data_IF_673203188515
#
_entry.id   IF_673203188515
#
_cell.length_a   1.000
_cell.length_b   1.000
_cell.length_c   1.000
_cell.angle_alpha   90.00
_cell.angle_beta   90.00
_cell.angle_gamma   90.00
#
_symmetry.space_group_name_H-M   'P 1'
#
loop_
_entity.id
_entity.type
_entity.pdbx_description
1 polymer ?
#
# COMPACT_ATOMS: atom_id res chain seq x y z
N UNK A 1 -8.99 17.59 -13.42
CA UNK A 1 -8.27 18.40 -12.94
C UNK A 1 -6.48 17.45 -13.09
N UNK A 2 -6.53 15.90 -12.61
CA UNK A 2 -5.42 15.04 -12.82
C UNK A 2 -4.78 15.13 -14.52
N UNK A 3 -5.84 14.37 -14.90
CA UNK A 3 -5.90 14.43 -16.64
C UNK A 3 -5.13 15.22 -17.22
N UNK A 4 -5.77 16.76 -16.89
CA UNK A 4 -5.41 17.97 -17.17
C UNK A 4 -3.57 18.08 -16.95
N UNK A 5 -3.48 17.57 -16.14
CA UNK A 5 -1.76 17.98 -15.59
C UNK A 5 -0.68 17.19 -16.09
N UNK A 6 -1.54 16.12 -16.90
CA UNK A 6 -0.51 14.99 -18.04
C UNK A 6 -0.09 13.54 -16.66
N UNK A 7 -0.75 13.58 -16.07
CA UNK A 7 -0.64 12.52 -14.87
C UNK A 7 -1.37 11.55 -15.61
N UNK A 8 -0.96 9.59 -15.30
CA UNK A 8 -1.65 8.81 -15.69
C UNK A 8 -2.25 8.40 -14.26
N UNK A 9 -3.98 8.41 -14.33
CA UNK A 9 -4.76 7.70 -13.30
C UNK A 9 -4.38 6.43 -12.80
N UNK A 10 -4.63 5.68 -13.74
CA UNK A 10 -4.04 4.30 -13.49
C UNK A 10 -2.70 4.48 -12.33
N UNK A 11 -1.71 4.87 -12.63
CA UNK A 11 -0.61 5.00 -12.10
C UNK A 11 -1.01 5.39 -10.05
N UNK A 12 -1.92 6.93 -10.72
CA UNK A 12 -2.30 7.52 -9.13
C UNK A 12 -2.89 6.85 -8.33
N UNK A 13 -3.63 5.71 -8.94
CA UNK A 13 -5.01 5.00 -8.34
C UNK A 13 -4.58 3.73 -7.67
N UNK A 14 -3.16 3.15 -8.27
CA UNK A 14 -2.34 2.13 -7.74
C UNK A 14 -1.50 2.71 -6.62
N UNK A 15 -1.19 4.11 -6.55
CA UNK A 15 -0.30 4.67 -5.13
C UNK A 15 -1.26 4.87 -4.33
N UNK A 16 -2.48 5.13 -4.54
CA UNK A 16 -3.11 5.98 -3.49
C UNK A 16 -3.98 4.44 -2.56
N UNK A 17 -3.84 3.36 -3.46
CA UNK A 17 -4.60 1.45 -2.93
C UNK A 17 -3.56 1.44 -2.30
N UNK A 18 -2.18 1.10 -2.79
CA UNK A 18 -1.00 1.15 -1.81
C UNK A 18 -0.96 1.48 -0.39
N UNK A 19 -1.12 2.87 -0.46
CA UNK A 19 -1.36 4.00 0.56
C UNK A 19 -2.08 3.40 1.75
N UNK A 20 -3.43 3.14 0.95
CA UNK A 20 -4.69 2.90 1.80
C UNK A 20 -4.54 1.33 2.72
N UNK A 21 -4.07 0.20 1.55
CA UNK A 21 -3.61 -0.63 2.66
C UNK A 21 -2.96 -0.34 3.56
N UNK A 22 -1.71 0.08 3.45
CA UNK A 22 -0.70 0.83 4.47
C UNK A 22 -1.09 1.32 5.71
N UNK A 23 -2.53 2.14 5.47
CA UNK A 23 -3.63 2.20 6.52
C UNK A 23 -3.87 1.52 7.58
N UNK A 24 -4.12 0.22 6.89
CA UNK A 24 -5.26 -0.65 7.67
C UNK A 24 -3.94 -1.64 8.56
N UNK A 25 -3.04 -1.50 8.04
CA UNK A 25 -1.80 -2.37 8.56
C UNK A 25 -0.95 -1.41 9.67
N UNK A 26 -0.92 -0.13 9.72
CA UNK A 26 0.42 0.21 10.41
C UNK A 26 -0.80 1.66 11.19
N UNK A 27 -0.76 1.81 12.76
CA UNK A 27 -1.39 2.82 13.41
C UNK A 27 -0.92 4.08 12.43
N UNK A 28 -2.22 5.24 12.67
CA UNK A 28 -2.88 5.03 13.27
C UNK A 28 -4.33 4.12 13.10
N UNK A 29 -5.05 4.37 12.28
CA UNK A 29 -6.15 3.31 12.00
C UNK A 29 -5.54 2.21 12.20
N UNK A 30 -4.49 1.39 11.68
CA UNK A 30 -4.05 -0.48 12.27
C UNK A 30 -4.79 -1.33 12.29
N UNK A 31 -5.98 -1.19 11.37
CA UNK A 31 -7.56 -1.94 12.31
C UNK A 31 -7.01 -3.76 11.72
N UNK A 32 -5.76 -4.23 11.05
CA UNK A 32 -5.75 -5.43 11.22
C UNK A 32 -5.18 -5.57 12.39
N UNK A 33 -3.79 -5.07 12.88
CA UNK A 33 -3.00 -5.43 14.24
C UNK A 33 -4.20 -5.27 15.45
N UNK A 34 -5.25 -4.57 15.35
CA UNK A 34 -6.50 -4.51 16.20
C UNK A 34 -6.98 -5.77 16.51
N UNK A 35 -7.04 -6.37 14.95
CA UNK A 35 -7.95 -7.52 14.69
C UNK A 35 -7.25 -8.81 15.28
N UNK A 36 -5.83 -8.78 14.99
CA UNK A 36 -4.92 -9.72 15.45
C UNK A 36 -4.86 -9.45 17.18
N UNK A 37 -5.28 -8.68 18.02
CA UNK A 37 -5.10 -8.33 19.39
C UNK A 37 -6.40 -8.95 19.89
N UNK A 38 -7.37 -8.91 18.84
CA UNK A 38 -8.78 -9.19 19.54
C UNK A 38 -8.89 -10.97 19.35
N UNK A 39 -8.04 -12.04 18.49
CA UNK A 39 -7.57 -13.05 18.29
C UNK A 39 -6.83 -13.46 18.54
N UNK A 40 -5.87 -12.80 19.23
CA UNK A 40 -4.50 -12.98 20.20
C UNK A 40 -4.37 -12.13 21.23
N UNK A 41 -5.09 -12.55 22.39
CA UNK A 41 -5.07 -11.34 23.50
C UNK A 41 -3.84 -10.93 24.32
N UNK A 42 -3.05 -12.25 24.25
CA UNK A 42 -1.89 -13.12 25.34
C UNK A 42 -0.77 -11.75 24.76
N UNK A 43 -0.86 -11.70 23.19
CA UNK A 43 0.53 -10.98 22.53
C UNK A 43 0.41 -9.40 22.94
N UNK A 44 1.56 -8.49 23.27
CA UNK A 44 1.45 -7.45 23.57
C UNK A 44 1.26 -6.57 22.35
N UNK A 45 0.49 -5.76 22.00
CA UNK A 45 0.08 -4.61 20.94
C UNK A 45 1.38 -4.26 20.39
N UNK A 46 2.75 -4.17 21.21
CA UNK A 46 3.47 -3.23 20.97
C UNK A 46 4.17 -4.19 19.76
N UNK A 47 4.42 -5.67 20.32
CA UNK A 47 5.03 -6.83 19.25
C UNK A 47 4.47 -6.90 18.07
N UNK A 48 3.26 -6.54 17.96
CA UNK A 48 2.60 -6.71 16.59
C UNK A 48 2.83 -5.50 15.89
N UNK A 49 3.25 -4.75 16.24
CA UNK A 49 3.79 -3.35 15.50
C UNK A 49 4.50 -3.50 15.45
N UNK A 50 5.65 -3.59 16.36
CA UNK A 50 7.03 -3.95 15.68
C UNK A 50 6.91 -5.14 15.07
N UNK A 51 6.58 -6.62 14.74
CA UNK A 51 5.96 -7.17 13.57
C UNK A 51 5.99 -6.74 12.18
N UNK A 52 5.29 -6.11 12.56
CA UNK A 52 4.71 -5.39 10.89
C UNK A 52 5.42 -4.29 10.39
N UNK A 53 6.45 -3.65 11.10
CA UNK A 53 7.21 -2.32 10.89
C UNK A 53 8.19 -3.23 9.12
N UNK A 54 8.74 -3.94 9.32
CA UNK A 54 9.38 -4.93 8.44
C UNK A 54 8.82 -4.72 6.32
N UNK A 55 7.26 -4.79 7.19
CA UNK A 55 6.02 -5.21 6.09
C UNK A 55 6.10 -3.57 5.52
N UNK A 56 5.70 -2.80 6.70
CA UNK A 56 5.81 -1.44 6.10
C UNK A 56 6.80 -0.66 4.97
N UNK A 57 8.01 -1.17 5.59
CA UNK A 57 9.11 -0.81 4.70
C UNK A 57 9.27 -1.06 3.37
N UNK A 58 8.97 -2.59 3.22
CA UNK A 58 8.57 -2.63 2.08
C UNK A 58 7.76 -2.05 1.38
N UNK A 59 6.50 -1.92 1.75
CA UNK A 59 5.49 -1.01 1.50
C UNK A 59 6.24 0.24 0.78
N UNK A 60 6.56 0.80 1.41
CA UNK A 60 7.29 2.01 1.16
C UNK A 60 8.06 2.24 0.04
N UNK A 61 9.29 0.88 0.18
CA UNK A 61 9.58 0.82 -0.96
C UNK A 61 9.02 0.50 -2.26
N UNK A 62 7.98 -0.33 -2.16
CA UNK A 62 7.22 -0.95 -3.27
C UNK A 62 6.33 1.06 -3.93
N UNK A 63 5.93 1.46 -3.02
CA UNK A 63 5.38 2.89 -3.43
C UNK A 63 6.91 3.73 -3.83
N UNK A 64 7.33 3.85 -3.82
CA UNK A 64 8.85 4.47 -4.18
C UNK A 64 9.52 4.02 -5.61
N UNK A 65 9.31 2.78 -5.60
CA UNK A 65 9.98 2.15 -6.93
C UNK A 65 8.70 2.52 -7.83
N UNK A 66 7.25 1.96 -7.80
CA UNK A 66 6.30 2.59 -8.18
C UNK A 66 6.16 3.89 -8.95
N UNK A 67 6.67 5.16 -7.58
CA UNK A 67 7.24 6.78 -8.37
C UNK A 67 8.57 6.65 -9.22
N UNK A 68 9.70 5.80 -9.22
CA UNK A 68 10.53 5.59 -10.08
C UNK A 68 10.31 5.34 -11.43
N UNK A 69 9.52 4.44 -11.08
CA UNK A 69 9.42 3.50 -12.41
C UNK A 69 7.31 2.95 -13.16
N UNK A 70 7.04 4.13 -13.27
CA UNK A 70 5.69 3.96 -13.44
C UNK A 70 4.60 3.04 -14.25
N UNK A 71 5.90 2.76 -15.14
CA UNK A 71 5.86 1.53 -16.28
C UNK A 71 4.99 -0.12 -15.54
N UNK A 72 5.58 0.07 -14.82
CA UNK A 72 5.36 -1.20 -13.57
C UNK A 72 3.76 -1.00 -13.34
N UNK A 73 3.40 -0.33 -13.13
CA UNK A 73 1.30 -0.25 -12.55
C UNK A 73 0.99 -0.09 -14.03
N UNK A 74 1.37 0.66 -14.70
CA UNK A 74 0.62 0.92 -16.14
C UNK A 74 1.18 -0.54 -17.40
N UNK A 75 1.86 -1.30 -16.86
CA UNK A 75 1.84 -2.50 -17.77
C UNK A 75 1.26 -2.90 -18.21
N UNK A 76 0.80 -4.03 -16.69
CA UNK A 76 -0.24 -4.69 -16.71
C UNK A 76 -1.84 -4.49 -17.52
N UNK A 77 -2.12 -2.68 -17.42
CA UNK A 77 -3.35 -2.25 -17.92
C UNK A 77 -3.21 -2.22 -19.31
N UNK A 78 -1.77 -1.65 -19.95
CA UNK A 78 -1.34 -1.71 -20.92
C UNK A 78 -2.07 -3.04 -22.03
N UNK A 79 -1.62 -4.20 -20.84
CA UNK A 79 -1.34 -5.33 -21.97
C UNK A 79 -2.67 -6.41 -21.84
N UNK A 80 -3.49 -5.74 -21.07
CA UNK A 80 -4.98 -6.48 -21.05
C UNK A 80 -6.10 -5.53 -22.07
N UNK A 81 -5.64 -3.97 -21.83
CA UNK A 81 -6.85 -3.22 -22.54
C UNK A 81 -5.99 -2.88 -23.98
N UNK A 82 -4.87 -3.15 -24.14
CA UNK A 82 -4.40 -3.13 -25.83
C UNK A 82 -5.20 -4.62 -26.77
N UNK A 83 -5.86 -5.21 -26.02
CA UNK A 83 -6.25 -6.49 -26.71
C UNK A 83 -7.97 -5.98 -27.25
#
# INVERSE_FOLDING_TARGET
PLRAAGFDLIWFGVIMMVVMEMGLIHPPVGLNIFVIKNIAPDIPLKDVIWGVMPFVALMILTVLLLCFFPQIATALPTLVFAG
#
